data_IF_246548776235
#
_entry.id   IF_246548776235
#
_cell.length_a   1.000
_cell.length_b   1.000
_cell.length_c   1.000
_cell.angle_alpha   90.00
_cell.angle_beta   90.00
_cell.angle_gamma   90.00
#
_symmetry.space_group_name_H-M   'P 1'
#
loop_
_entity.id
_entity.type
_entity.pdbx_description
1 polymer ?
#
# COMPACT_ATOMS: atom_id res chain seq x y z
N UNK A 1 17.01 -24.12 -1.34
CA UNK A 1 17.71 -23.51 -2.14
C UNK A 1 18.68 -23.88 -3.29
N UNK A 2 18.44 -23.84 -4.78
CA UNK A 2 18.94 -24.46 -5.62
C UNK A 2 19.78 -23.36 -5.70
N UNK A 3 21.13 -23.17 -5.54
CA UNK A 3 21.93 -21.81 -6.27
C UNK A 3 22.29 -20.71 -6.88
N UNK A 4 20.92 -20.40 -7.01
CA UNK A 4 20.74 -19.36 -8.06
C UNK A 4 21.04 -17.90 -7.13
N UNK A 5 22.08 -17.29 -7.64
CA UNK A 5 22.77 -15.57 -7.26
C UNK A 5 21.65 -14.82 -7.74
N UNK A 6 20.78 -14.83 -6.73
CA UNK A 6 19.72 -13.39 -7.29
C UNK A 6 19.78 -12.09 -6.51
N UNK A 7 21.20 -11.96 -6.59
CA UNK A 7 22.24 -10.78 -6.11
C UNK A 7 21.62 -9.72 -7.50
N UNK A 8 21.45 -8.67 -7.12
CA UNK A 8 20.83 -7.97 -8.36
C UNK A 8 22.21 -6.42 -7.85
N UNK A 9 22.02 -5.65 -9.34
CA UNK A 9 22.38 -3.97 -9.07
C UNK A 9 21.54 -3.36 -9.54
N UNK A 10 20.70 -2.28 -8.85
CA UNK A 10 19.75 -1.60 -9.46
C UNK A 10 20.17 0.11 -9.36
N UNK A 11 19.16 1.15 -10.62
CA UNK A 11 19.35 2.30 -10.70
C UNK A 11 18.34 2.72 -10.53
N UNK A 12 17.55 3.73 -9.68
CA UNK A 12 16.57 4.25 -9.97
C UNK A 12 16.73 6.31 -10.55
N UNK A 13 16.04 6.78 -11.15
CA UNK A 13 15.83 8.18 -11.73
C UNK A 13 14.39 8.29 -11.48
N UNK A 14 13.73 9.51 -10.71
CA UNK A 14 12.45 9.94 -10.25
C UNK A 14 13.24 11.29 -10.40
N UNK A 15 11.77 12.20 -10.83
CA UNK A 15 11.53 13.57 -10.74
C UNK A 15 10.36 13.53 -10.20
N UNK A 16 10.04 14.62 -9.50
CA UNK A 16 8.56 14.82 -8.87
C UNK A 16 8.36 16.50 -8.29
N UNK A 17 7.38 16.41 -7.77
CA UNK A 17 6.83 17.83 -7.64
C UNK A 17 5.97 18.00 -6.28
N UNK A 18 6.22 18.90 -5.34
CA UNK A 18 5.32 18.96 -4.24
C UNK A 18 4.72 20.17 -4.06
N UNK A 19 3.63 19.78 -3.71
CA UNK A 19 2.49 21.75 -4.04
C UNK A 19 1.80 21.44 -2.88
N UNK A 20 1.74 22.83 -2.16
CA UNK A 20 0.64 22.92 -1.11
C UNK A 20 -0.45 23.61 -2.08
N UNK A 21 -1.36 22.92 -2.84
CA UNK A 21 -2.28 24.24 -3.92
C UNK A 21 -3.21 25.25 -2.81
N UNK A 22 -3.30 24.84 -1.84
CA UNK A 22 -4.03 25.80 -0.68
C UNK A 22 -3.57 25.53 1.02
N UNK A 23 -3.86 25.76 2.16
CA UNK A 23 -4.23 25.42 3.54
C UNK A 23 -4.75 24.01 3.81
N UNK A 24 -5.68 23.76 2.41
CA UNK A 24 -6.47 22.58 3.03
C UNK A 24 -5.94 21.51 2.40
N UNK A 25 -5.21 21.44 0.92
CA UNK A 25 -5.07 20.36 -0.02
C UNK A 25 -3.32 20.58 -0.13
N UNK A 26 -2.73 19.37 0.15
CA UNK A 26 -1.38 19.35 -0.29
C UNK A 26 -1.43 17.69 -1.15
N UNK A 27 -0.37 17.85 -2.54
CA UNK A 27 -0.51 16.92 -3.13
C UNK A 27 1.48 16.87 -3.50
N UNK A 28 1.76 15.35 -3.65
CA UNK A 28 3.02 15.18 -4.38
C UNK A 28 2.62 13.83 -5.06
N UNK A 29 3.89 14.03 -6.20
CA UNK A 29 3.74 13.05 -7.39
C UNK A 29 5.11 13.11 -7.66
N UNK A 30 5.45 12.18 -7.56
CA UNK A 30 7.06 11.58 -8.55
C UNK A 30 6.94 10.43 -9.49
N UNK A 31 7.52 10.43 -10.50
CA UNK A 31 7.43 9.69 -11.42
C UNK A 31 9.20 9.84 -12.67
N UNK A 32 9.42 7.88 -12.88
CA UNK A 32 10.68 8.01 -13.28
C UNK A 32 10.65 6.82 -14.05
N UNK A 33 12.16 6.10 -13.95
CA UNK A 33 12.40 4.69 -14.56
C UNK A 33 13.11 4.22 -13.54
N UNK A 34 13.27 2.63 -13.34
CA UNK A 34 14.05 2.20 -12.52
C UNK A 34 14.83 0.58 -13.61
N UNK A 35 16.07 0.69 -13.15
CA UNK A 35 16.98 -0.64 -13.99
C UNK A 35 17.05 -1.70 -12.98
N UNK A 36 17.15 -2.57 -13.02
CA UNK A 36 17.01 -3.35 -12.54
C UNK A 36 17.95 -4.60 -12.96
N UNK A 37 19.52 -4.91 -12.74
CA UNK A 37 20.06 -6.16 -13.74
C UNK A 37 20.92 -7.33 -12.39
N UNK A 38 20.91 -8.29 -12.74
CA UNK A 38 21.06 -9.34 -12.04
C UNK A 38 22.22 -10.24 -12.55
N UNK A 39 23.41 -10.60 -11.48
CA UNK A 39 24.47 -11.50 -11.80
C UNK A 39 23.92 -12.49 -12.50
N UNK A 40 22.75 -13.35 -11.98
CA UNK A 40 22.82 -14.67 -12.95
C UNK A 40 21.97 -14.59 -14.43
N UNK A 41 22.55 -14.98 -15.36
CA UNK A 41 22.21 -14.28 -16.40
C UNK A 41 21.26 -14.98 -16.68
N UNK A 42 20.74 -16.22 -16.10
CA UNK A 42 19.11 -16.68 -16.41
C UNK A 42 18.01 -15.67 -15.83
N UNK A 43 18.46 -14.46 -15.01
CA UNK A 43 17.14 -13.74 -14.76
C UNK A 43 17.42 -12.70 -15.92
N UNK A 44 16.22 -12.37 -15.84
CA UNK A 44 16.25 -10.88 -17.18
C UNK A 44 16.38 -9.69 -16.66
N UNK A 45 16.73 -9.01 -16.99
CA UNK A 45 16.89 -7.44 -16.44
C UNK A 45 15.32 -6.96 -16.70
N UNK A 46 15.19 -6.11 -15.01
CA UNK A 46 14.11 -5.23 -14.97
C UNK A 46 13.93 -3.91 -15.10
N UNK A 47 13.17 -3.68 -16.21
CA UNK A 47 12.86 -2.23 -16.66
C UNK A 47 11.37 -1.88 -16.35
N UNK A 48 11.39 -0.69 -15.42
CA UNK A 48 10.15 -0.85 -14.82
C UNK A 48 9.65 0.76 -14.50
N UNK A 49 8.34 1.40 -14.28
CA UNK A 49 8.22 3.03 -14.25
C UNK A 49 8.45 2.61 -12.41
N UNK A 50 8.50 3.96 -12.22
CA UNK A 50 8.07 4.29 -10.44
C UNK A 50 7.22 5.56 -10.37
N UNK A 51 6.48 5.60 -9.84
CA UNK A 51 5.03 6.24 -10.01
C UNK A 51 4.70 6.44 -8.61
N UNK A 52 5.07 7.49 -8.13
CA UNK A 52 4.26 8.21 -6.43
C UNK A 52 3.51 8.90 -6.80
N UNK A 53 2.11 8.62 -5.69
CA UNK A 53 1.65 9.97 -5.43
C UNK A 53 0.91 9.84 -4.26
N UNK A 54 0.78 11.23 -3.78
CA UNK A 54 0.43 11.05 -2.24
C UNK A 54 -0.68 12.64 -2.33
N UNK A 55 -1.42 12.44 -1.61
CA UNK A 55 -2.41 13.58 -0.90
C UNK A 55 -2.94 13.56 0.02
N UNK A 56 -3.27 14.30 0.63
CA UNK A 56 -3.62 14.95 1.79
C UNK A 56 -4.95 15.83 2.07
N UNK A 57 -6.09 16.04 1.75
CA UNK A 57 -7.17 16.90 1.92
C UNK A 57 -7.85 17.03 2.97
N UNK A 58 -7.58 18.16 3.91
CA UNK A 58 -8.56 18.73 4.93
C UNK A 58 -10.26 19.39 4.18
N UNK A 59 -10.66 18.44 3.65
CA UNK A 59 -12.34 18.90 2.85
C UNK A 59 -12.75 19.90 3.95
N UNK A 60 -12.95 19.45 5.53
CA UNK A 60 -13.23 20.21 6.47
C UNK A 60 -12.43 20.02 7.69
N UNK A 61 -12.63 21.01 9.12
CA UNK A 61 -11.94 20.95 10.22
C UNK A 61 -11.87 19.24 10.80
N UNK A 62 -13.02 18.60 10.53
CA UNK A 62 -13.49 17.67 11.33
C UNK A 62 -12.94 16.16 10.22
N UNK A 63 -12.85 16.55 8.86
CA UNK A 63 -12.71 15.02 7.65
C UNK A 63 -11.45 15.86 7.11
N UNK A 64 -10.61 14.48 7.25
CA UNK A 64 -9.39 14.38 6.16
C UNK A 64 -9.26 13.21 5.37
N UNK A 65 -9.36 13.53 4.18
CA UNK A 65 -8.56 12.54 2.95
C UNK A 65 -7.35 12.26 2.90
N UNK A 66 -6.98 10.89 2.80
CA UNK A 66 -5.85 10.66 2.11
C UNK A 66 -5.52 9.91 1.19
N UNK A 67 -4.75 10.15 0.16
CA UNK A 67 -4.85 8.85 -0.97
C UNK A 67 -3.44 8.92 -0.97
N UNK A 68 -2.60 8.09 -0.98
CA UNK A 68 -1.68 7.04 -1.71
C UNK A 68 -1.33 5.82 -2.75
N UNK A 69 -0.39 6.63 -3.79
CA UNK A 69 -0.36 5.78 -4.76
C UNK A 69 0.91 5.32 -5.07
N UNK A 70 2.05 4.22 -5.08
CA UNK A 70 2.82 3.20 -5.34
C UNK A 70 3.02 2.38 -6.06
N UNK A 71 4.55 2.66 -7.14
CA UNK A 71 4.40 1.44 -7.92
C UNK A 71 5.88 1.27 -7.69
N UNK A 72 6.29 0.15 -7.98
CA UNK A 72 7.78 -0.16 -7.92
C UNK A 72 8.11 -1.62 -8.39
N UNK A 73 9.69 -2.25 -8.09
CA UNK A 73 9.87 -3.59 -8.24
C UNK A 73 10.41 -3.97 -6.81
N UNK A 74 10.02 -5.37 -6.90
CA UNK A 74 10.21 -6.15 -5.25
C UNK A 74 11.00 -7.00 -5.93
N UNK A 75 11.72 -7.67 -4.87
CA UNK A 75 12.38 -9.24 -5.05
C UNK A 75 11.16 -10.39 -4.50
N UNK A 76 11.68 -10.91 -5.72
CA UNK A 76 10.40 -12.29 -5.37
C UNK A 76 11.45 -13.73 -5.23
N UNK A 77 10.97 -14.84 -4.45
CA UNK A 77 11.33 -16.00 -4.56
C UNK A 77 10.65 -17.09 -5.34
N UNK A 78 9.45 -16.50 -6.33
CA UNK A 78 9.09 -17.54 -6.94
C UNK A 78 9.78 -17.67 -8.24
N UNK A 79 10.07 -19.16 -8.50
CA UNK A 79 11.29 -20.02 -9.08
C UNK A 79 10.74 -19.56 -10.36
N UNK A 80 11.72 -19.24 -11.27
CA UNK A 80 12.01 -18.85 -12.89
C UNK A 80 11.09 -17.26 -13.00
N UNK A 81 10.73 -16.70 -12.13
CA UNK A 81 10.61 -14.80 -11.77
C UNK A 81 12.19 -13.90 -11.67
N UNK A 82 12.41 -13.17 -12.05
CA UNK A 82 13.20 -12.36 -11.90
C UNK A 82 12.94 -11.57 -10.89
N UNK A 83 11.56 -10.78 -10.42
CA UNK A 83 11.11 -9.83 -9.70
C UNK A 83 9.48 -9.45 -10.00
N UNK A 84 8.96 -8.88 -8.99
CA UNK A 84 8.08 -8.86 -9.26
C UNK A 84 7.30 -7.15 -9.61
N UNK A 85 6.57 -6.61 -10.18
CA UNK A 85 6.21 -5.16 -10.64
C UNK A 85 5.00 -5.13 -9.45
N UNK A 86 5.02 -4.20 -8.64
CA UNK A 86 3.72 -3.75 -7.89
C UNK A 86 3.13 -2.51 -7.91
N UNK A 87 1.91 -2.38 -8.11
CA UNK A 87 1.17 -1.16 -7.98
C UNK A 87 0.46 -1.27 -7.16
N UNK A 88 0.40 -0.04 -6.05
CA UNK A 88 -0.66 -0.12 -4.56
C UNK A 88 -1.45 1.35 -4.67
N UNK A 89 -2.61 1.15 -4.14
CA UNK A 89 -2.70 1.82 -4.04
C UNK A 89 -4.21 2.13 -2.39
N UNK A 90 -3.57 3.75 -1.86
CA UNK A 90 -4.89 3.88 -0.89
C UNK A 90 -5.60 4.52 -0.32
N UNK A 91 -6.43 4.86 -0.49
CA UNK A 91 -7.53 5.63 -0.22
C UNK A 91 -8.06 5.91 1.54
N UNK A 92 -8.25 6.47 2.50
CA UNK A 92 -8.38 6.89 3.92
C UNK A 92 -9.34 7.96 3.81
N UNK A 93 -10.48 8.42 4.30
CA UNK A 93 -11.34 8.88 4.70
C UNK A 93 -11.31 8.58 6.57
N UNK A 94 -10.80 10.26 7.24
CA UNK A 94 -11.36 10.09 8.41
C UNK A 94 -12.11 11.27 8.90
N UNK A 95 -13.18 10.93 9.64
CA UNK A 95 -14.25 11.90 10.27
C UNK A 95 -14.25 11.79 11.86
N UNK A 96 -14.09 13.33 12.14
CA UNK A 96 -14.15 13.48 13.96
C UNK A 96 -16.25 13.89 13.58
N UNK A 97 -16.07 12.56 14.05
CA UNK A 97 -17.63 12.33 14.22
C UNK A 97 -18.27 12.97 15.85
N UNK A 98 -17.67 13.22 16.43
CA UNK A 98 -17.75 13.66 18.24
C UNK A 98 -16.12 14.11 18.10
N UNK A 99 -16.20 14.96 19.44
CA UNK A 99 -14.72 15.39 19.79
C UNK A 99 -14.24 14.52 20.67
N UNK A 100 -14.87 13.35 20.74
CA UNK A 100 -14.16 11.87 21.33
C UNK A 100 -14.25 10.77 20.53
N UNK A 101 -15.02 11.26 19.26
CA UNK A 101 -15.28 9.62 18.41
C UNK A 101 -14.85 9.98 16.96
N UNK A 102 -13.90 9.51 16.40
CA UNK A 102 -13.32 9.46 14.72
C UNK A 102 -13.23 8.07 14.45
N UNK A 103 -14.11 8.54 13.36
CA UNK A 103 -14.12 6.84 12.43
C UNK A 103 -13.44 7.04 11.25
N UNK A 104 -12.40 5.97 10.76
CA UNK A 104 -12.24 5.78 9.23
C UNK A 104 -12.69 5.39 8.69
N UNK A 105 -12.75 5.46 7.56
CA UNK A 105 -12.85 4.44 6.48
C UNK A 105 -11.85 4.45 5.28
N UNK A 106 -11.61 3.17 4.70
CA UNK A 106 -10.01 2.58 3.94
C UNK A 106 -10.70 2.38 2.84
N UNK A 107 -10.14 2.61 1.35
CA UNK A 107 -9.78 0.90 1.07
C UNK A 107 -8.53 1.12 0.43
N UNK A 108 -7.74 -0.14 -0.07
CA UNK A 108 -6.52 -0.37 -0.49
C UNK A 108 -6.77 -1.14 -1.54
N UNK A 109 -5.82 -1.19 -2.71
CA UNK A 109 -5.84 -2.27 -3.94
C UNK A 109 -4.14 -2.27 -4.17
N UNK A 110 -4.27 -3.73 -4.49
CA UNK A 110 -2.36 -4.04 -5.00
C UNK A 110 -2.77 -5.03 -5.82
N UNK A 111 -1.93 -4.68 -6.92
CA UNK A 111 -1.60 -5.61 -7.89
C UNK A 111 -0.24 -5.99 -7.74
N UNK A 112 0.18 -7.21 -8.35
CA UNK A 112 1.89 -7.89 -8.16
C UNK A 112 1.65 -8.24 -9.72
N UNK A 113 2.29 -8.31 -10.45
CA UNK A 113 2.96 -8.67 -11.84
C UNK A 113 4.57 -9.54 -11.45
N UNK A 114 4.04 -10.68 -11.55
CA UNK A 114 5.76 -11.13 -11.76
C UNK A 114 6.45 -11.30 -13.19
N UNK A 115 7.27 -11.29 -13.26
CA UNK A 115 8.30 -11.09 -14.37
C UNK A 115 8.86 -12.48 -14.67
N UNK A 116 8.91 -12.82 -16.21
CA UNK A 116 9.35 -13.86 -16.34
C UNK A 116 8.53 -14.81 -16.27
N UNK A 117 7.00 -15.13 -15.55
CA UNK A 117 6.42 -16.08 -15.02
C UNK A 117 4.80 -15.55 -15.35
N UNK A 118 3.71 -16.28 -15.94
CA UNK A 118 2.57 -16.02 -15.97
C UNK A 118 1.84 -16.21 -14.37
N UNK A 119 2.28 -15.30 -13.47
CA UNK A 119 1.61 -15.22 -12.39
C UNK A 119 1.52 -13.67 -12.43
N UNK A 120 0.09 -13.70 -11.29
CA UNK A 120 -0.64 -12.15 -11.42
C UNK A 120 -1.46 -12.50 -10.19
N UNK A 121 -1.26 -11.23 -9.09
CA UNK A 121 -1.91 -10.69 -7.99
C UNK A 121 -2.69 -9.75 -7.55
N UNK A 122 -3.97 -9.89 -7.44
CA UNK A 122 -5.03 -8.81 -6.99
C UNK A 122 -5.11 -8.87 -6.16
N UNK A 123 -4.87 -7.76 -5.23
CA UNK A 123 -5.39 -7.78 -3.72
C UNK A 123 -6.18 -6.38 -3.65
N UNK A 124 -7.61 -6.51 -2.51
CA UNK A 124 -8.50 -5.27 -2.15
C UNK A 124 -8.64 -5.46 -0.72
N UNK A 125 -8.56 -4.67 -0.44
CA UNK A 125 -9.28 -4.31 1.22
C UNK A 125 -10.33 -3.24 1.72
N UNK A 126 -11.44 -3.41 2.49
CA UNK A 126 -11.91 -2.27 2.87
C UNK A 126 -11.78 -2.65 4.09
N UNK A 127 -11.99 -0.94 4.83
CA UNK A 127 -11.46 -0.88 6.59
C UNK A 127 -12.26 -0.34 7.20
N UNK A 128 -12.77 -0.09 7.97
CA UNK A 128 -13.87 0.35 9.15
C UNK A 128 -12.83 0.32 9.95
N UNK A 129 -12.87 1.86 10.91
CA UNK A 129 -12.21 1.80 12.27
C UNK A 129 -12.55 2.76 13.20
N UNK A 130 -13.20 2.73 14.55
CA UNK A 130 -13.60 3.59 15.08
C UNK A 130 -12.32 3.95 16.08
N UNK A 131 -12.23 4.75 16.74
CA UNK A 131 -11.50 5.52 18.67
C UNK A 131 -12.64 6.39 18.98
N UNK A 132 -12.89 5.55 19.53
CA UNK A 132 -13.87 6.35 21.20
C UNK A 132 -12.82 6.77 22.42
N UNK A 133 -12.96 7.90 22.56
CA UNK A 133 -12.00 8.07 23.90
C UNK A 133 -13.63 8.38 25.07
N UNK A 134 -13.19 7.80 26.02
CA UNK A 134 -14.62 8.40 27.14
C UNK A 134 -13.28 9.07 28.19
N UNK A 135 -11.93 9.37 27.89
CA UNK A 135 -11.88 10.08 28.52
C UNK A 135 -10.21 10.58 28.91
N UNK A 136 -9.27 11.18 29.11
CA UNK A 136 -8.04 11.58 28.52
C UNK A 136 -6.80 10.14 29.19
N UNK A 137 -7.38 8.85 29.97
CA UNK A 137 -6.71 7.82 30.21
C UNK A 137 -7.31 6.76 29.46
N UNK A 138 -8.64 6.75 28.84
CA UNK A 138 -9.41 5.76 28.26
C UNK A 138 -9.72 5.71 27.12
N UNK A 139 -9.39 5.08 26.35
CA UNK A 139 -9.84 4.63 24.76
C UNK A 139 -10.21 3.42 24.44
N UNK A 140 -11.44 3.51 23.36
CA UNK A 140 -11.69 1.93 23.19
C UNK A 140 -11.41 2.00 21.59
N UNK A 141 -11.05 1.33 21.16
CA UNK A 141 -10.76 1.33 19.54
C UNK A 141 -11.52 0.24 18.76
N UNK A 142 -12.19 -0.39 17.17
CA UNK A 142 -12.51 -0.98 16.87
C UNK A 142 -12.19 -1.04 15.55
N UNK A 143 -11.82 -2.11 14.53
CA UNK A 143 -11.67 -1.90 13.32
C UNK A 143 -12.08 -3.25 12.51
N UNK A 144 -12.60 -3.17 11.78
CA UNK A 144 -13.21 -4.29 10.81
C UNK A 144 -12.45 -4.07 9.06
N UNK A 145 -11.86 -5.23 9.15
CA UNK A 145 -10.98 -4.84 8.00
C UNK A 145 -11.73 -6.27 6.88
N UNK A 146 -12.09 -6.12 5.99
CA UNK A 146 -12.37 -7.41 4.22
C UNK A 146 -11.15 -6.87 3.55
N UNK A 147 -10.77 -8.28 3.51
CA UNK A 147 -9.77 -8.50 2.27
C UNK A 147 -10.14 -9.91 1.30
N UNK A 148 -9.57 -9.26 0.25
CA UNK A 148 -9.79 -10.53 -0.89
C UNK A 148 -8.05 -10.88 -1.92
N UNK A 149 -7.57 -11.38 -2.10
CA UNK A 149 -6.94 -11.96 -2.97
C UNK A 149 -7.00 -12.55 -4.16
N UNK A 150 -6.85 -12.34 -5.19
CA UNK A 150 -7.03 -13.48 -6.19
C UNK A 150 -5.67 -13.21 -7.07
N UNK A 151 -5.64 -14.74 -7.10
CA UNK A 151 -4.01 -15.07 -7.33
C UNK A 151 -4.05 -16.06 -8.93
N UNK A 152 -3.48 -15.83 -9.93
CA UNK A 152 -3.22 -17.44 -11.09
C UNK A 152 -2.43 -18.69 -10.60
N UNK A 153 -1.97 -18.20 -8.81
CA UNK A 153 -1.63 -19.51 -8.08
C UNK A 153 -3.02 -20.43 -8.07
N UNK A 154 -2.57 -21.59 -8.20
CA UNK A 154 -3.94 -22.61 -7.56
C UNK A 154 -3.51 -22.68 -6.02
N UNK A 155 -5.18 -22.12 -5.37
CA UNK A 155 -5.29 -22.06 -4.14
C UNK A 155 -4.59 -21.05 -3.54
N UNK A 156 -4.13 -20.37 -4.03
CA UNK A 156 -3.71 -19.09 -3.29
C UNK A 156 -4.62 -17.93 -3.23
N UNK A 157 -5.94 -17.91 -3.82
CA UNK A 157 -6.74 -17.23 -3.79
C UNK A 157 -7.80 -17.19 -2.42
N UNK A 158 -7.77 -16.15 -1.70
CA UNK A 158 -9.05 -16.14 -0.20
C UNK A 158 -9.52 -14.99 -0.31
N UNK A 159 -10.95 -15.01 0.69
CA UNK A 159 -10.98 -14.44 1.25
C UNK A 159 -11.31 -14.00 2.81
N UNK A 160 -10.93 -12.71 3.00
CA UNK A 160 -10.56 -12.77 4.87
C UNK A 160 -11.54 -11.58 5.17
N UNK A 161 -12.13 -11.86 7.09
CA UNK A 161 -12.64 -10.54 7.44
C UNK A 161 -11.63 -10.62 9.06
N UNK A 162 -11.78 -9.98 9.08
CA UNK A 162 -10.79 -9.35 10.44
C UNK A 162 -11.21 -8.54 11.17
N UNK A 163 -12.05 -9.32 12.73
CA UNK A 163 -12.35 -7.98 13.61
C UNK A 163 -11.39 -7.90 14.96
N UNK A 164 -10.32 -6.39 14.83
CA UNK A 164 -9.98 -6.59 16.15
C UNK A 164 -11.02 -5.20 17.07
N UNK A 165 -10.91 -5.46 18.10
CA UNK A 165 -11.03 -4.87 19.48
C UNK A 165 -10.14 -4.27 20.36
N UNK A 166 -10.05 -3.53 20.85
CA UNK A 166 -8.49 -2.90 21.96
C UNK A 166 -8.97 -1.73 22.68
N UNK A 167 -8.62 -2.35 24.14
CA UNK A 167 -8.87 -0.84 25.11
C UNK A 167 -7.51 -0.34 25.04
N UNK A 168 -7.23 0.85 25.33
CA UNK A 168 -6.22 2.01 25.04
C UNK A 168 -6.08 2.62 26.60
N UNK A 169 -5.10 2.39 27.51
CA UNK A 169 -4.71 3.19 28.63
C UNK A 169 -3.48 4.02 28.77
N UNK A 170 -3.70 5.22 28.65
CA UNK A 170 -2.28 6.26 28.86
C UNK A 170 -2.24 6.33 30.41
N UNK A 171 -1.48 5.90 30.98
CA UNK A 171 -1.25 6.87 32.24
C UNK A 171 -0.97 8.15 32.36
#
# INVERSE_FOLDING_TARGET
QFGLRRDSDGIAFTVGAAVALNSTLTAEISGGLQHRSYVDRTLQDINAPVINAALVWSVSPLTTVRFNQQTGVIETAVPGSSGAFTDAATLEVQHDLLRNLSITLGGAYLATNYDGVRIRERGYSATARFDYRFNRWLALRGSYIYSTLNSTIPLSTYEAHTVLLGVRVNP
#
